data_IF_104544550631
#
_entry.id   IF_104544550631
#
_cell.length_a   1.000
_cell.length_b   1.000
_cell.length_c   1.000
_cell.angle_alpha   90.00
_cell.angle_beta   90.00
_cell.angle_gamma   90.00
#
_symmetry.space_group_name_H-M   'P 1'
#
loop_
_entity.id
_entity.type
_entity.pdbx_description
1 polymer ?
#
# COMPACT_ATOMS: atom_id res chain seq x y z
N UNK A 1 7.65 7.25 -12.27
CA UNK A 1 7.42 7.34 -10.75
C UNK A 1 5.94 6.78 -10.43
N UNK A 2 5.17 7.46 -11.97
CA UNK A 2 3.78 6.59 -11.75
C UNK A 2 3.40 5.62 -10.93
N UNK A 3 4.03 4.20 -11.39
CA UNK A 3 4.18 2.82 -11.08
C UNK A 3 3.93 2.78 -9.05
N UNK A 4 4.88 3.23 -8.56
CA UNK A 4 4.51 3.57 -7.09
C UNK A 4 3.86 3.87 -6.70
N UNK A 5 3.30 5.03 -7.73
CA UNK A 5 2.10 5.72 -6.95
C UNK A 5 0.80 5.11 -7.25
N UNK A 6 0.40 5.06 -8.37
CA UNK A 6 -0.79 3.48 -8.56
C UNK A 6 -0.56 2.72 -7.35
N UNK A 7 0.43 1.66 -7.16
CA UNK A 7 0.74 0.57 -5.80
C UNK A 7 0.33 1.71 -4.95
N UNK A 8 0.69 3.06 -4.12
CA UNK A 8 0.23 3.50 -3.03
C UNK A 8 -1.43 3.65 -2.44
N UNK A 9 -1.84 4.36 -4.18
CA UNK A 9 -3.25 5.17 -3.80
C UNK A 9 -4.05 2.88 -4.02
N UNK A 10 -3.63 2.29 -4.69
CA UNK A 10 -4.26 0.67 -4.31
C UNK A 10 -4.04 0.44 -3.07
N UNK A 11 -3.56 0.41 -2.79
CA UNK A 11 -2.41 -0.06 -1.19
C UNK A 11 -3.61 0.69 0.10
N UNK A 12 -3.80 2.11 -0.39
CA UNK A 12 -4.47 2.67 0.87
C UNK A 12 -6.27 2.50 0.21
N UNK A 13 -6.44 1.38 -1.14
CA UNK A 13 -8.09 0.98 -0.99
C UNK A 13 -8.11 0.21 -0.16
N UNK A 14 -6.99 -0.89 -0.13
CA UNK A 14 -7.36 -2.29 0.57
C UNK A 14 -6.96 -2.48 1.67
N UNK A 15 -5.38 -1.67 2.20
CA UNK A 15 -5.34 -2.00 3.64
C UNK A 15 -5.13 -0.91 4.31
N UNK A 16 -5.63 -1.01 5.81
CA UNK A 16 -4.97 -0.01 6.43
C UNK A 16 -5.17 -0.98 8.42
N UNK A 17 -4.37 -0.92 8.44
CA UNK A 17 -4.18 -1.50 9.88
C UNK A 17 -4.31 -1.02 11.05
N UNK A 18 -5.88 -0.75 11.91
CA UNK A 18 -5.34 -0.21 13.31
C UNK A 18 -4.25 0.03 13.98
N UNK A 19 -4.06 0.71 14.58
CA UNK A 19 -2.99 0.75 15.56
C UNK A 19 -3.52 1.04 17.08
N UNK A 20 -2.87 0.40 17.94
CA UNK A 20 -3.52 0.36 19.39
C UNK A 20 -3.27 1.99 19.62
N UNK A 21 -4.07 2.71 20.47
CA UNK A 21 -4.14 3.80 20.99
C UNK A 21 -4.15 3.55 22.65
N UNK A 22 -3.83 4.82 23.39
CA UNK A 22 -4.36 4.80 24.75
C UNK A 22 -6.18 4.66 24.93
N UNK A 23 -6.23 4.64 26.70
CA UNK A 23 -7.47 4.41 26.83
C UNK A 23 -8.33 6.58 26.78
N UNK A 24 -7.35 7.11 26.32
CA UNK A 24 -7.54 8.63 26.04
C UNK A 24 -7.80 8.77 24.26
N UNK A 25 -7.80 7.72 23.87
CA UNK A 25 -7.50 7.46 21.81
C UNK A 25 -6.38 8.43 21.66
N UNK A 26 -5.04 8.73 22.25
CA UNK A 26 -3.89 9.29 22.04
C UNK A 26 -3.04 8.25 21.47
N UNK A 27 -2.23 8.37 20.70
CA UNK A 27 -0.87 7.61 20.47
C UNK A 27 -0.47 7.10 21.49
N UNK A 28 0.16 6.16 21.30
CA UNK A 28 1.52 5.52 21.81
C UNK A 28 2.66 5.80 21.62
N UNK A 29 3.50 6.48 22.74
CA UNK A 29 5.20 6.93 22.55
C UNK A 29 6.00 5.80 23.51
N UNK A 30 6.54 5.07 22.56
CA UNK A 30 6.70 3.48 23.50
C UNK A 30 8.65 3.52 23.71
N UNK A 31 9.13 4.23 22.65
CA UNK A 31 10.98 4.88 22.40
C UNK A 31 11.08 6.15 23.73
N UNK A 32 11.72 5.82 24.62
CA UNK A 32 12.10 6.49 25.88
C UNK A 32 13.11 5.90 26.79
N UNK A 33 13.69 6.50 27.61
CA UNK A 33 14.98 6.18 28.37
C UNK A 33 15.08 4.89 28.99
N UNK A 34 13.52 4.76 29.10
CA UNK A 34 13.54 3.01 29.69
C UNK A 34 13.55 1.97 29.34
N UNK A 35 13.27 2.04 27.34
CA UNK A 35 13.09 0.79 26.49
C UNK A 35 14.47 -0.03 26.46
N UNK A 36 15.65 0.73 26.97
CA UNK A 36 17.13 0.40 26.75
C UNK A 36 17.22 -0.92 28.39
N UNK A 37 15.82 -0.90 29.43
CA UNK A 37 16.40 -1.42 30.57
C UNK A 37 15.41 -2.49 31.12
N UNK A 38 14.66 -2.91 30.07
CA UNK A 38 13.65 -3.85 30.29
C UNK A 38 12.69 -3.70 31.41
N UNK A 39 12.18 -2.28 31.93
CA UNK A 39 11.69 -2.26 32.76
C UNK A 39 10.16 -3.14 33.20
N UNK A 40 9.83 -3.64 34.43
CA UNK A 40 8.41 -4.13 34.26
C UNK A 40 7.15 -3.69 33.77
N UNK A 41 7.01 -2.26 33.74
CA UNK A 41 6.01 -1.63 33.83
C UNK A 41 5.76 -0.57 32.26
N UNK A 42 5.69 -1.56 31.10
CA UNK A 42 5.60 -1.07 30.04
C UNK A 42 4.28 -1.12 29.15
N UNK A 43 3.33 -0.79 28.56
CA UNK A 43 2.23 -0.77 28.15
C UNK A 43 2.64 -1.96 26.94
N UNK A 44 1.48 -3.11 27.12
CA UNK A 44 1.42 -4.21 26.09
C UNK A 44 1.54 -4.09 24.67
N UNK A 45 1.01 -3.00 24.01
CA UNK A 45 1.36 -2.45 22.84
C UNK A 45 2.76 -1.99 22.47
N UNK A 46 3.79 -1.92 23.55
CA UNK A 46 4.44 -1.25 23.06
C UNK A 46 6.33 -2.31 22.56
N UNK A 47 6.65 -1.80 21.31
CA UNK A 47 7.84 -3.15 21.35
C UNK A 47 9.05 -2.05 20.72
N UNK A 48 9.59 -1.32 21.09
CA UNK A 48 10.62 -0.17 20.06
C UNK A 48 11.65 -1.21 19.27
N UNK A 49 11.89 -0.40 18.40
CA UNK A 49 13.14 -0.93 17.51
C UNK A 49 14.53 -0.78 18.51
N UNK A 50 15.10 -1.21 19.16
CA UNK A 50 16.06 -0.68 19.55
C UNK A 50 17.04 -0.70 18.64
N UNK A 51 18.33 0.57 18.57
CA UNK A 51 19.38 0.65 17.76
C UNK A 51 20.21 -0.34 18.25
N UNK A 52 21.29 -0.46 17.31
CA UNK A 52 22.55 -1.43 18.08
C UNK A 52 23.29 -0.36 18.38
N UNK A 53 24.32 -0.05 19.14
CA UNK A 53 25.58 0.93 19.79
C UNK A 53 26.41 1.17 18.41
N UNK A 54 26.64 0.32 17.65
CA UNK A 54 27.76 0.44 16.40
C UNK A 54 26.64 1.12 15.02
N UNK A 55 25.67 1.13 15.80
CA UNK A 55 24.90 1.92 14.19
C UNK A 55 25.30 3.15 13.28
N UNK A 56 25.66 2.81 12.49
CA UNK A 56 26.72 3.87 11.60
C UNK A 56 25.90 5.39 11.49
N UNK A 57 24.53 5.44 11.49
CA UNK A 57 23.94 6.56 11.11
C UNK A 57 23.25 7.53 12.90
N UNK A 58 22.73 6.52 13.26
CA UNK A 58 21.83 6.74 14.52
C UNK A 58 22.71 6.88 15.86
N UNK A 59 23.61 6.76 16.16
CA UNK A 59 24.69 6.59 17.27
C UNK A 59 25.53 8.01 16.99
N UNK A 60 25.79 8.50 16.22
CA UNK A 60 26.08 10.02 15.89
C UNK A 60 24.93 11.16 16.65
N UNK A 61 24.03 10.76 16.76
CA UNK A 61 22.45 11.45 17.17
C UNK A 61 22.29 11.17 18.52
N UNK A 62 23.32 9.72 19.14
CA UNK A 62 22.28 9.73 20.43
C UNK A 62 20.92 8.91 20.53
N UNK A 63 20.77 9.21 19.17
CA UNK A 63 19.34 7.69 19.13
C UNK A 63 19.15 6.13 19.76
N UNK A 64 18.62 5.33 19.72
CA UNK A 64 18.76 4.49 20.52
C UNK A 64 17.46 3.36 20.13
N UNK A 65 16.24 4.23 19.74
CA UNK A 65 15.30 3.16 19.37
C UNK A 65 14.29 3.76 18.22
N UNK A 66 13.76 3.44 17.52
CA UNK A 66 12.80 3.64 16.71
C UNK A 66 11.27 3.50 17.77
N UNK A 67 10.40 4.64 17.53
CA UNK A 67 9.01 4.30 18.14
C UNK A 67 8.21 2.98 17.28
N UNK A 68 7.60 2.53 18.32
CA UNK A 68 7.08 1.55 17.53
C UNK A 68 5.94 0.73 18.40
N UNK A 69 4.45 1.21 17.97
CA UNK A 69 3.57 0.44 18.50
C UNK A 69 2.80 -0.87 17.98
N UNK A 70 2.50 -1.77 18.63
CA UNK A 70 1.95 -2.89 17.87
C UNK A 70 0.59 -2.50 17.32
N UNK A 71 -0.21 -3.22 16.13
CA UNK A 71 -1.44 -3.23 16.03
C UNK A 71 -2.44 -3.64 16.87
N UNK A 72 -3.57 -3.25 16.64
CA UNK A 72 -4.53 -3.12 17.54
C UNK A 72 -5.26 -5.29 17.36
N UNK A 73 -5.52 -5.57 17.91
CA UNK A 73 -5.75 -7.29 17.92
C UNK A 73 -7.82 -7.05 17.30
N UNK A 74 -7.45 -7.53 16.65
CA UNK A 74 -8.64 -8.16 16.25
C UNK A 74 -9.69 -9.02 17.00
N UNK A 75 -11.02 -8.95 17.07
CA UNK A 75 -11.80 -10.16 17.63
C UNK A 75 -11.98 -10.85 16.81
N UNK A 76 -11.99 -12.15 17.06
CA UNK A 76 -12.35 -13.39 15.89
C UNK A 76 -13.79 -13.08 15.59
N UNK A 77 -14.11 -13.78 14.95
CA UNK A 77 -15.60 -14.39 13.88
C UNK A 77 -16.27 -14.13 15.02
N UNK A 78 -16.13 -15.37 15.85
CA UNK A 78 -16.33 -16.39 16.87
C UNK A 78 -16.55 -15.94 18.26
N UNK A 79 -15.95 -14.28 18.82
CA UNK A 79 -15.16 -14.00 19.21
C UNK A 79 -14.64 -14.82 20.71
N UNK A 80 -13.87 -15.90 20.90
CA UNK A 80 -13.19 -17.04 20.99
C UNK A 80 -12.34 -16.65 21.64
N UNK A 81 -11.10 -16.94 22.58
CA UNK A 81 -9.54 -17.01 22.46
C UNK A 81 -8.63 -17.57 21.89
N UNK A 82 -8.24 -16.72 21.15
CA UNK A 82 -6.70 -17.97 20.40
C UNK A 82 -5.52 -16.83 19.93
N UNK A 83 -4.93 -17.31 19.08
CA UNK A 83 -3.72 -16.29 18.41
C UNK A 83 -4.50 -15.06 17.99
N UNK A 84 -3.83 -13.99 17.77
CA UNK A 84 -3.65 -12.32 17.54
C UNK A 84 -3.74 -12.27 16.60
N UNK A 85 -4.87 -12.24 16.00
CA UNK A 85 -5.47 -11.41 14.86
C UNK A 85 -5.05 -10.20 14.55
N UNK A 86 -5.02 -9.32 13.42
CA UNK A 86 -4.87 -7.75 13.14
C UNK A 86 -6.42 -7.58 12.24
N UNK A 87 -7.14 -6.09 12.34
CA UNK A 87 -8.16 -5.72 11.61
C UNK A 87 -7.80 -4.91 10.51
N UNK A 88 -8.21 -4.94 9.55
CA UNK A 88 -8.33 -4.33 8.51
C UNK A 88 -9.10 -3.10 8.31
N UNK A 89 -9.35 -2.15 8.87
CA UNK A 89 -10.19 -0.73 9.02
C UNK A 89 -10.57 -0.53 7.56
N UNK A 90 -10.41 -1.13 6.66
CA UNK A 90 -10.58 -0.72 5.02
C UNK A 90 -11.89 -1.78 4.46
N UNK A 91 -12.36 -1.59 3.13
CA UNK A 91 -13.12 -2.58 2.46
C UNK A 91 -11.95 -3.63 1.88
N UNK A 92 -12.59 -4.95 1.89
CA UNK A 92 -10.70 -6.01 0.84
C UNK A 92 -11.53 -5.56 -0.64
N UNK A 93 -12.02 -5.17 -0.81
CA UNK A 93 -12.02 -4.95 -2.25
C UNK A 93 -11.79 -3.80 -2.81
N UNK A 94 -11.39 -3.66 -4.21
CA UNK A 94 -11.42 -2.03 -4.79
C UNK A 94 -12.43 -1.61 -5.33
N UNK A 95 -12.60 -0.53 -4.46
CA UNK A 95 -14.11 -0.07 -4.69
C UNK A 95 -13.92 1.83 -4.53
N UNK A 96 -12.69 2.44 -4.99
CA UNK A 96 -12.59 3.61 -4.32
C UNK A 96 -12.20 4.31 -3.15
N UNK A 97 -12.07 3.44 -2.14
CA UNK A 97 -12.90 3.66 -0.80
C UNK A 97 -11.25 4.47 -0.28
N UNK A 98 -10.27 4.50 -0.82
CA UNK A 98 -9.43 5.64 -0.39
C UNK A 98 -9.86 7.43 -1.32
N UNK A 99 -10.70 7.70 -1.77
CA UNK A 99 -11.58 8.62 -2.24
C UNK A 99 -13.07 8.57 -1.41
N UNK A 100 -13.82 7.44 -1.18
CA UNK A 100 -14.77 7.94 -0.85
C UNK A 100 -15.24 7.00 0.77
N UNK A 101 -14.25 7.02 1.28
CA UNK A 101 -13.88 6.15 2.35
C UNK A 101 -14.64 4.34 2.72
N UNK A 102 -14.29 4.06 3.68
CA UNK A 102 -14.80 2.75 4.49
C UNK A 102 -16.04 2.86 5.55
N UNK A 103 -16.30 3.96 5.85
CA UNK A 103 -17.21 4.16 6.98
C UNK A 103 -18.65 4.53 6.08
N UNK A 104 -19.80 4.63 6.57
CA UNK A 104 -20.75 5.86 6.12
C UNK A 104 -20.61 6.91 5.98
N UNK A 105 -20.09 7.35 8.15
CA UNK A 105 -20.24 8.91 8.41
C UNK A 105 -19.09 9.53 8.02
N UNK A 106 -18.16 8.54 7.39
CA UNK A 106 -16.71 9.25 6.41
C UNK A 106 -17.28 9.53 4.85
N UNK A 107 -18.20 8.68 4.64
CA UNK A 107 -18.74 8.76 3.08
C UNK A 107 -19.97 10.16 2.77
N UNK A 108 -20.17 10.20 3.98
CA UNK A 108 -21.53 11.55 4.34
C UNK A 108 -20.36 13.17 4.69
N UNK A 109 -19.20 12.28 5.24
CA UNK A 109 -18.48 13.35 5.23
C UNK A 109 -18.01 14.44 4.35
N UNK A 110 -17.36 13.28 3.64
CA UNK A 110 -16.86 14.24 2.15
C UNK A 110 -17.57 14.08 0.94
N UNK A 111 -18.81 14.14 1.35
CA UNK A 111 -20.04 14.74 0.49
C UNK A 111 -20.33 15.84 0.39
N UNK A 112 -20.37 16.70 -0.95
CA UNK A 112 -21.72 18.00 -0.93
C UNK A 112 -22.75 18.04 -0.68
N UNK A 113 -23.54 16.96 -1.04
CA UNK A 113 -24.89 16.54 -1.25
C UNK A 113 -25.42 17.34 -1.99
N UNK A 114 -24.51 17.88 -3.37
CA UNK A 114 -25.29 18.53 -4.35
C UNK A 114 -24.61 18.00 -5.94
N UNK A 115 -25.26 17.45 -6.49
CA UNK A 115 -25.33 17.29 -8.06
C UNK A 115 -24.63 15.99 -7.60
N UNK A 116 -24.37 15.06 -6.12
CA UNK A 116 -24.01 13.82 -5.78
C UNK A 116 -22.13 13.81 -5.81
N UNK A 117 -21.93 15.28 -6.23
CA UNK A 117 -20.34 15.85 -6.00
C UNK A 117 -20.03 15.42 -4.65
N UNK A 118 -18.45 15.44 -4.48
CA UNK A 118 -17.45 15.64 -3.22
C UNK A 118 -17.57 16.68 -2.92
N UNK A 119 -17.13 17.07 -1.64
CA UNK A 119 -16.82 18.36 -1.27
C UNK A 119 -15.17 18.95 -1.88
N UNK A 120 -14.93 19.60 -1.87
CA UNK A 120 -13.95 20.71 -2.81
C UNK A 120 -13.79 21.65 -2.03
N UNK A 121 -12.17 22.08 -1.64
CA UNK A 121 -11.84 23.61 -1.67
C UNK A 121 -11.19 24.39 -2.73
N UNK A 122 -11.19 25.79 -2.56
CA UNK A 122 -10.84 26.34 -3.92
C UNK A 122 -9.88 26.91 -3.51
N UNK A 123 -8.41 26.69 -4.01
CA UNK A 123 -7.27 27.46 -3.62
C UNK A 123 -6.39 27.63 -4.80
N UNK A 124 -6.13 29.30 -4.97
CA UNK A 124 -5.83 29.98 -6.03
C UNK A 124 -6.45 29.85 -7.87
N UNK A 125 -7.96 29.31 -7.40
CA UNK A 125 -8.69 29.09 -8.07
C UNK A 125 -8.64 27.60 -8.76
N UNK A 126 -8.08 26.80 -8.12
CA UNK A 126 -7.81 25.08 -8.41
C UNK A 126 -8.86 24.45 -7.59
N UNK A 127 -9.28 23.69 -7.70
CA UNK A 127 -10.59 22.68 -6.37
C UNK A 127 -9.20 21.61 -6.04
N UNK A 128 -8.76 21.47 -4.55
CA UNK A 128 -8.63 20.67 -3.82
C UNK A 128 -9.13 20.14 -2.98
N UNK A 129 -8.53 18.58 -2.00
CA UNK A 129 -9.65 17.81 -0.95
C UNK A 129 -9.48 19.01 0.04
N UNK A 130 -11.10 18.81 0.05
CA UNK A 130 -11.62 19.81 1.24
C UNK A 130 -10.84 20.05 2.89
N UNK A 131 -10.52 21.13 3.45
CA UNK A 131 -10.62 21.05 4.73
C UNK A 131 -12.33 21.66 4.83
N UNK A 132 -12.21 21.13 6.40
CA UNK A 132 -13.72 21.47 7.04
C UNK A 132 -14.56 22.72 6.72
N UNK A 133 -15.37 23.03 5.65
CA UNK A 133 -16.68 23.70 5.70
C UNK A 133 -17.31 23.35 4.95
N UNK A 134 -18.85 23.75 5.34
CA UNK A 134 -20.54 23.93 4.94
C UNK A 134 -20.64 24.28 3.81
N UNK A 135 -21.30 24.35 2.91
CA UNK A 135 -22.33 24.99 1.93
C UNK A 135 -23.25 24.36 0.94
N UNK A 136 -24.52 24.59 0.31
CA UNK A 136 -25.12 23.69 -0.39
C UNK A 136 -25.50 24.67 -1.94
N UNK A 137 -25.77 23.83 -2.75
CA UNK A 137 -27.11 24.27 -3.94
C UNK A 137 -27.25 23.03 -5.52
N UNK A 138 -28.21 22.81 -5.83
CA UNK A 138 -28.96 21.45 -6.43
C UNK A 138 -28.79 21.95 -7.94
N UNK A 139 -29.53 20.73 -8.51
CA UNK A 139 -30.48 20.27 -9.70
C UNK A 139 -29.71 20.00 -10.88
N UNK A 140 -29.87 18.61 -11.51
CA UNK A 140 -30.18 18.11 -12.74
C UNK A 140 -30.90 16.62 -12.15
N UNK A 141 -32.16 15.84 -13.39
CA UNK A 141 -32.77 14.86 -13.69
C UNK A 141 -32.41 13.34 -12.79
N UNK A 142 -31.42 13.32 -12.22
CA UNK A 142 -30.78 12.05 -10.80
C UNK A 142 -31.02 13.01 -9.58
N UNK A 143 -31.38 11.45 -8.72
CA UNK A 143 -31.24 12.15 -7.78
C UNK A 143 -30.06 12.46 -7.20
N UNK A 144 -29.52 13.48 -6.83
CA UNK A 144 -28.32 13.33 -5.92
C UNK A 144 -27.05 12.34 -5.38
N UNK A 145 -27.94 11.49 -5.00
CA UNK A 145 -28.14 10.23 -4.45
C UNK A 145 -27.53 8.98 -5.36
N UNK A 146 -28.29 8.88 -6.68
CA UNK A 146 -28.12 8.33 -8.07
C UNK A 146 -27.11 8.81 -8.51
N UNK A 147 -26.92 10.40 -8.53
CA UNK A 147 -25.27 10.67 -9.24
C UNK A 147 -24.28 10.46 -8.46
N UNK A 148 -24.07 10.13 -7.37
CA UNK A 148 -22.88 10.05 -6.50
C UNK A 148 -22.79 8.57 -6.33
N UNK A 149 -23.88 7.82 -6.41
CA UNK A 149 -23.62 6.16 -6.55
C UNK A 149 -23.39 5.58 -7.63
N UNK A 150 -23.60 6.37 -9.28
CA UNK A 150 -23.22 6.04 -10.63
C UNK A 150 -21.91 6.32 -10.94
N UNK A 151 -21.77 7.55 -9.86
CA UNK A 151 -20.07 7.73 -10.51
C UNK A 151 -18.71 7.25 -9.53
N UNK A 152 -19.21 6.87 -8.34
CA UNK A 152 -18.44 5.96 -7.27
C UNK A 152 -18.11 4.79 -8.57
N UNK A 153 -19.54 4.03 -8.57
CA UNK A 153 -19.62 3.06 -9.18
C UNK A 153 -18.19 2.55 -10.43
N UNK A 154 -18.59 3.76 -11.67
CA UNK A 154 -17.88 3.89 -12.72
C UNK A 154 -16.24 4.27 -12.09
N UNK A 155 -15.62 5.15 -11.36
CA UNK A 155 -14.41 5.41 -10.66
C UNK A 155 -13.64 4.18 -10.49
N UNK A 156 -14.62 2.93 -8.93
CA UNK A 156 -14.63 1.51 -8.66
C UNK A 156 -13.71 1.15 -9.99
N UNK A 157 -14.73 0.83 -10.98
CA UNK A 157 -14.64 0.21 -12.52
C UNK A 157 -13.73 0.58 -13.37
N UNK A 158 -13.01 1.97 -13.48
CA UNK A 158 -11.85 2.26 -13.90
C UNK A 158 -10.56 1.70 -13.12
N UNK A 159 -10.51 2.20 -11.96
CA UNK A 159 -9.12 2.12 -10.59
C UNK A 159 -9.16 0.40 -11.16
N UNK A 160 -9.94 -0.47 -11.15
CA UNK A 160 -10.26 -1.83 -11.47
C UNK A 160 -9.32 -2.14 -12.81
N UNK A 161 -9.90 -1.83 -13.57
CA UNK A 161 -9.50 -1.93 -14.86
C UNK A 161 -7.76 -1.56 -15.28
N UNK A 162 -7.47 -0.18 -15.09
CA UNK A 162 -5.98 0.62 -14.64
C UNK A 162 -5.37 -1.00 -14.11
N UNK A 163 -5.65 -0.97 -12.77
CA UNK A 163 -4.86 -1.79 -11.93
C UNK A 163 -4.44 -3.50 -12.33
N UNK A 164 -5.24 -4.27 -12.67
CA UNK A 164 -5.60 -5.63 -13.52
C UNK A 164 -4.58 -5.30 -14.80
N UNK A 165 -4.87 -4.07 -15.97
CA UNK A 165 -4.38 -4.13 -17.28
C UNK A 165 -3.19 -3.87 -17.36
N UNK A 166 -2.58 -2.81 -16.50
CA UNK A 166 -1.77 -1.65 -16.36
C UNK A 166 -0.34 -2.07 -15.89
N UNK A 167 -1.06 -1.92 -14.53
CA UNK A 167 -0.50 -2.02 -13.23
C UNK A 167 0.22 -3.51 -12.77
N UNK A 168 -0.68 -4.11 -12.74
CA UNK A 168 -0.33 -5.39 -12.17
C UNK A 168 0.30 -6.51 -13.24
N UNK A 169 0.60 -6.43 -14.62
CA UNK A 169 1.19 -7.14 -15.27
C UNK A 169 2.60 -6.72 -15.56
N UNK A 170 3.11 -5.43 -15.06
CA UNK A 170 3.92 -4.65 -14.78
C UNK A 170 5.07 -5.52 -13.83
N UNK A 171 3.95 -5.57 -12.58
CA UNK A 171 4.55 -6.08 -11.68
C UNK A 171 4.81 -7.58 -11.24
N UNK A 172 3.93 -8.61 -11.76
CA UNK A 172 3.69 -9.95 -11.43
C UNK A 172 4.20 -10.65 -12.98
N UNK A 173 4.29 -10.00 -13.91
CA UNK A 173 4.45 -10.16 -15.15
C UNK A 173 2.97 -10.79 -16.23
N UNK A 174 3.09 -11.01 -17.17
CA UNK A 174 2.01 -11.52 -18.32
C UNK A 174 1.81 -12.82 -18.10
N UNK A 175 2.99 -13.46 -17.94
CA UNK A 175 2.89 -14.84 -17.93
C UNK A 175 1.77 -15.38 -16.52
N UNK A 176 2.57 -15.07 -15.18
CA UNK A 176 1.32 -14.80 -13.88
C UNK A 176 0.11 -14.60 -13.85
N UNK A 177 0.44 -13.40 -14.64
CA UNK A 177 -1.48 -12.77 -15.13
C UNK A 177 -2.86 -13.41 -15.75
N UNK A 178 -1.45 -14.43 -16.89
CA UNK A 178 -2.72 -15.77 -17.10
C UNK A 178 -2.80 -16.54 -16.79
N UNK A 179 -1.64 -17.08 -15.95
CA UNK A 179 -2.39 -18.14 -15.26
C UNK A 179 -3.50 -17.79 -14.18
N UNK A 180 -3.70 -16.87 -13.78
CA UNK A 180 -4.48 -16.70 -12.62
C UNK A 180 -5.87 -16.18 -13.27
N UNK A 181 -5.91 -15.73 -14.70
CA UNK A 181 -6.99 -15.59 -15.42
C UNK A 181 -7.54 -13.58 -14.83
N UNK A 182 -6.52 -13.38 -14.52
CA UNK A 182 -6.20 -12.01 -14.33
C UNK A 182 -6.86 -10.86 -15.04
N UNK A 183 -6.12 -10.40 -15.90
CA UNK A 183 -6.46 -9.66 -17.37
C UNK A 183 -8.15 -9.55 -17.36
N UNK A 184 -8.71 -8.28 -17.82
CA UNK A 184 -10.01 -8.25 -17.98
C UNK A 184 -10.35 -8.14 -19.74
N UNK A 185 -11.57 -8.32 -19.65
CA UNK A 185 -11.92 -8.63 -21.32
C UNK A 185 -12.12 -7.27 -21.79
N UNK A 186 -11.76 -7.47 -23.22
CA UNK A 186 -11.71 -6.06 -24.30
C UNK A 186 -13.23 -5.63 -23.98
N UNK A 187 -14.44 -6.74 -24.20
CA UNK A 187 -15.55 -6.37 -23.78
C UNK A 187 -16.47 -8.03 -23.24
N UNK A 188 -17.71 -7.31 -23.29
CA UNK A 188 -18.94 -8.36 -22.62
C UNK A 188 -18.78 -8.98 -20.85
N UNK A 189 -19.13 -10.22 -20.70
CA UNK A 189 -19.08 -10.12 -18.99
C UNK A 189 -18.57 -11.28 -18.99
N UNK A 190 -18.18 -11.36 -17.39
CA UNK A 190 -17.17 -12.92 -16.96
C UNK A 190 -18.68 -13.60 -15.84
N UNK A 191 -18.76 -14.74 -15.45
CA UNK A 191 -19.50 -15.34 -14.65
C UNK A 191 -18.39 -15.91 -13.51
N UNK A 192 -17.22 -15.51 -13.25
CA UNK A 192 -16.88 -16.13 -12.48
C UNK A 192 -16.79 -15.59 -10.90
N UNK A 193 -17.79 -14.86 -10.48
CA UNK A 193 -17.73 -14.69 -9.23
C UNK A 193 -18.06 -15.95 -8.42
N UNK A 194 -17.35 -16.24 -7.59
CA UNK A 194 -17.48 -16.95 -6.19
C UNK A 194 -18.63 -16.67 -5.02
N UNK A 195 -19.06 -16.79 -4.92
CA UNK A 195 -19.75 -16.44 -3.35
C UNK A 195 -19.09 -16.95 -1.93
N UNK A 196 -18.85 -18.29 -2.18
CA UNK A 196 -18.00 -18.93 -1.39
C UNK A 196 -16.22 -18.69 -1.24
N UNK A 197 -15.95 -17.94 -2.03
CA UNK A 197 -14.47 -17.66 -1.92
C UNK A 197 -14.22 -16.39 -0.90
N UNK A 198 -13.44 -16.18 0.04
CA UNK A 198 -13.43 -15.30 0.95
C UNK A 198 -12.25 -14.39 -0.04
N UNK A 199 -13.02 -13.16 -0.03
CA UNK A 199 -11.83 -12.00 -0.85
C UNK A 199 -10.90 -11.18 0.46
N UNK A 200 -11.41 -11.76 1.88
CA UNK A 200 -10.28 -10.96 2.29
C UNK A 200 -8.81 -10.41 2.55
N UNK A 201 -8.11 -9.86 2.75
CA UNK A 201 -7.03 -9.37 2.61
C UNK A 201 -6.46 -10.56 3.64
N UNK A 202 -5.06 -11.30 3.05
CA UNK A 202 -4.51 -11.97 4.16
C UNK A 202 -3.47 -10.96 4.48
N UNK A 203 -2.71 -11.52 5.20
CA UNK A 203 -2.07 -10.70 6.45
C UNK A 203 -0.80 -10.63 5.99
N UNK A 204 -0.46 -11.62 5.39
CA UNK A 204 1.20 -11.35 4.20
C UNK A 204 1.26 -10.07 3.29
N UNK A 205 0.37 -10.14 2.44
CA UNK A 205 -0.12 -9.37 1.82
C UNK A 205 0.30 -7.90 2.08
N UNK A 206 -0.88 -7.39 3.13
CA UNK A 206 -0.74 -6.02 3.51
C UNK A 206 0.25 -5.22 4.70
N UNK A 207 0.76 -6.55 5.27
CA UNK A 207 1.97 -6.61 5.88
C UNK A 207 3.68 -7.16 5.33
N UNK A 208 3.88 -7.45 4.55
CA UNK A 208 4.96 -7.45 4.01
C UNK A 208 5.18 -7.43 2.14
N UNK A 209 4.04 -7.94 1.11
CA UNK A 209 4.08 -8.20 -0.25
C UNK A 209 4.00 -7.03 -1.10
N UNK A 210 3.07 -6.23 0.09
CA UNK A 210 2.43 -5.32 -1.09
C UNK A 210 2.92 -3.63 0.04
N UNK A 211 4.21 -3.96 -0.41
CA UNK A 211 5.22 -3.02 0.61
C UNK A 211 6.06 -2.53 -0.30
N UNK A 212 5.71 -2.02 -1.67
CA UNK A 212 6.81 -1.73 -3.05
C UNK A 212 8.24 -0.62 -2.30
N UNK A 213 8.60 -0.01 -0.81
CA UNK A 213 8.96 0.91 -0.67
C UNK A 213 10.49 1.15 -1.32
N UNK A 214 10.96 0.35 -1.82
CA UNK A 214 12.33 -0.20 -2.76
C UNK A 214 11.86 0.62 -4.03
N UNK A 215 10.60 1.15 -4.54
CA UNK A 215 10.63 1.66 -5.99
C UNK A 215 10.57 3.56 -5.17
N UNK A 216 10.37 4.17 -4.14
CA UNK A 216 10.44 5.50 -3.77
C UNK A 216 12.07 5.86 -3.84
N UNK A 217 11.50 7.14 -4.41
CA UNK A 217 12.76 8.07 -5.21
C UNK A 217 12.80 9.04 -3.93
N UNK A 218 13.75 9.84 -3.37
CA UNK A 218 14.14 10.88 -2.20
C UNK A 218 13.89 12.01 -2.44
N UNK A 219 14.12 12.11 -4.36
CA UNK A 219 14.10 13.34 -5.09
C UNK A 219 13.27 12.94 -6.23
N UNK A 220 11.94 14.12 -6.40
CA UNK A 220 11.22 14.09 -7.41
C UNK A 220 11.56 15.88 -8.17
N UNK A 221 11.73 15.89 -9.70
CA UNK A 221 11.97 16.83 -10.19
C UNK A 221 10.18 16.81 -10.78
N UNK A 222 9.66 18.33 -10.14
CA UNK A 222 8.75 18.98 -11.34
C UNK A 222 9.06 19.21 -12.56
N UNK A 223 8.25 18.78 -13.41
CA UNK A 223 8.02 19.15 -14.81
C UNK A 223 7.30 19.96 -15.66
N UNK A 224 7.30 21.10 -15.62
CA UNK A 224 6.38 21.95 -16.64
C UNK A 224 6.07 21.43 -18.04
N UNK A 225 4.78 22.18 -18.78
CA UNK A 225 4.28 21.39 -20.03
C UNK A 225 5.11 21.19 -21.04
N UNK A 226 6.36 21.86 -20.97
CA UNK A 226 7.33 21.88 -21.98
C UNK A 226 8.92 21.04 -21.67
N UNK A 227 8.35 19.92 -20.74
CA UNK A 227 9.19 19.38 -19.81
C UNK A 227 10.34 19.42 -19.24
N UNK A 228 10.18 20.62 -19.22
CA UNK A 228 11.18 21.54 -18.22
C UNK A 228 11.45 21.91 -16.49
N UNK A 229 12.54 21.45 -15.61
CA UNK A 229 12.45 21.01 -14.89
C UNK A 229 12.51 22.10 -13.92
N UNK A 230 11.49 22.52 -13.31
CA UNK A 230 10.92 24.08 -12.90
C UNK A 230 11.51 24.06 -11.50
N UNK A 231 11.69 22.35 -10.33
CA UNK A 231 11.91 22.68 -9.16
C UNK A 231 12.42 21.16 -8.85
N UNK A 232 13.19 21.01 -7.94
CA UNK A 232 13.32 19.01 -7.44
C UNK A 232 13.24 19.48 -6.10
N UNK A 233 12.31 18.45 -5.77
CA UNK A 233 11.43 17.76 -4.41
C UNK A 233 11.92 16.87 -3.76
N UNK A 234 13.00 17.31 -2.41
CA UNK A 234 12.70 16.49 -1.60
C UNK A 234 12.16 15.13 -0.73
N UNK A 235 11.77 14.26 -0.64
CA UNK A 235 10.54 13.61 0.43
C UNK A 235 10.91 13.78 1.19
N UNK A 236 11.94 13.69 2.03
CA UNK A 236 12.12 13.80 3.48
C UNK A 236 11.52 15.41 3.98
N UNK A 237 11.37 15.88 3.35
CA UNK A 237 10.66 17.80 3.85
C UNK A 237 9.06 18.00 3.56
N UNK A 238 8.61 16.76 2.87
CA UNK A 238 7.25 16.80 2.66
C UNK A 238 6.56 15.72 2.81
N UNK A 239 6.90 14.76 3.75
CA UNK A 239 6.13 14.23 4.47
C UNK A 239 5.19 14.85 5.34
N UNK A 240 3.48 14.86 5.28
CA UNK A 240 2.28 15.32 5.62
C UNK A 240 2.89 16.54 5.30
N UNK A 241 3.24 17.40 4.44
CA UNK A 241 3.34 18.50 4.53
C UNK A 241 3.48 19.20 2.97
N UNK A 242 1.99 19.21 2.49
CA UNK A 242 1.31 19.26 0.96
C UNK A 242 1.71 20.79 0.68
N UNK A 243 2.18 21.79 1.22
CA UNK A 243 2.57 23.21 0.90
C UNK A 243 2.44 23.45 -0.46
N UNK A 244 3.90 22.52 -1.12
CA UNK A 244 4.58 22.97 -2.02
C UNK A 244 3.58 22.83 -3.58
N UNK A 245 2.00 21.81 -3.12
CA UNK A 245 1.50 21.71 -4.12
C UNK A 245 0.38 23.02 -4.12
N UNK A 246 -0.02 23.49 -3.18
CA UNK A 246 -0.79 25.21 -3.22
C UNK A 246 -0.44 26.37 -4.04
N UNK A 247 1.53 25.85 -4.27
CA UNK A 247 1.60 27.16 -5.87
C UNK A 247 0.86 27.07 -6.93
N UNK A 248 0.32 28.17 -7.38
CA UNK A 248 -0.89 28.15 -9.02
C UNK A 248 0.60 27.10 -9.59
N UNK A 249 0.10 25.99 -10.49
CA UNK A 249 0.41 25.48 -11.11
C UNK A 249 1.63 24.21 -10.85
N UNK A 250 1.37 23.92 -9.60
CA UNK A 250 2.47 22.87 -9.06
C UNK A 250 2.14 21.14 -9.07
N UNK A 251 0.65 21.65 -8.91
CA UNK A 251 -0.03 20.00 -9.12
C UNK A 251 0.36 19.70 -10.50
N UNK A 252 -0.15 20.10 -11.78
CA UNK A 252 0.27 19.84 -13.24
C UNK A 252 1.80 19.26 -13.19
N UNK A 253 2.52 20.49 -12.28
CA UNK A 253 3.76 20.07 -12.33
C UNK A 253 4.24 18.83 -11.77
N UNK A 254 3.51 17.99 -10.66
CA UNK A 254 3.76 16.75 -9.77
C UNK A 254 3.53 15.85 -10.92
N UNK A 255 2.33 16.12 -11.51
CA UNK A 255 2.03 14.69 -12.41
C UNK A 255 2.42 15.10 -13.45
N UNK A 256 3.49 15.76 -14.17
CA UNK A 256 4.45 16.02 -15.12
C UNK A 256 5.57 14.99 -14.49
N UNK A 257 5.65 15.55 -13.35
CA UNK A 257 6.82 14.76 -12.46
C UNK A 257 6.73 13.53 -12.27
N UNK A 258 5.56 12.85 -12.21
CA UNK A 258 5.01 11.51 -11.60
C UNK A 258 5.37 10.93 -13.36
N UNK A 259 5.00 11.48 -14.07
CA UNK A 259 5.07 10.65 -15.63
C UNK A 259 6.27 10.49 -15.95
N UNK A 260 7.12 11.67 -15.42
CA UNK A 260 8.06 12.00 -16.41
C UNK A 260 9.56 11.43 -15.57
N UNK A 261 9.45 11.31 -14.19
CA UNK A 261 10.36 10.78 -13.36
C UNK A 261 10.39 9.35 -13.69
N UNK A 262 11.89 8.50 -13.42
CA UNK A 262 11.61 6.77 -13.34
C UNK A 262 11.29 6.31 -11.83
N UNK A 263 11.09 5.40 -11.86
CA UNK A 263 10.91 4.37 -10.14
C UNK A 263 12.26 4.35 -9.66
N UNK A 264 12.71 4.09 -8.54
CA UNK A 264 13.67 3.33 -7.95
C UNK A 264 13.26 1.93 -8.64
N UNK A 265 14.62 0.54 -8.93
CA UNK A 265 14.23 -0.50 -9.06
C UNK A 265 13.98 -1.41 -8.05
N UNK A 266 12.92 -2.31 -8.05
CA UNK A 266 12.33 -3.41 -6.92
C UNK A 266 13.47 -4.32 -6.52
N UNK A 267 14.25 -3.51 -5.77
CA UNK A 267 15.49 -4.46 -4.93
C UNK A 267 16.26 -4.38 -3.46
N UNK A 268 17.10 -4.59 -3.09
CA UNK A 268 17.65 -4.91 -2.05
C UNK A 268 18.02 -3.24 -1.40
N UNK A 269 18.26 -2.73 -2.31
CA UNK A 269 18.02 -1.40 -1.62
C UNK A 269 17.15 0.09 -1.21
N UNK A 270 17.08 1.07 -0.64
CA UNK A 270 16.00 1.47 -0.36
C UNK A 270 17.10 2.84 -0.13
N UNK A 271 15.83 4.19 -0.40
CA UNK A 271 16.79 5.88 -0.18
C UNK A 271 16.45 5.84 1.37
N UNK A 272 17.49 6.62 1.46
CA UNK A 272 18.04 7.55 2.76
C UNK A 272 16.90 7.97 3.61
N UNK A 273 16.00 9.02 2.07
CA UNK A 273 14.50 9.45 2.62
C UNK A 273 13.91 8.70 3.64
N UNK A 274 14.05 6.77 3.20
CA UNK A 274 12.65 6.63 4.47
C UNK A 274 13.55 5.53 4.83
N UNK A 275 14.86 5.72 5.16
CA UNK A 275 15.82 4.88 6.00
C UNK A 275 16.06 5.01 7.24
N UNK A 276 16.57 6.48 6.95
CA UNK A 276 17.28 7.52 7.87
C UNK A 276 16.31 8.77 8.75
N UNK A 277 15.34 9.06 7.55
CA UNK A 277 14.75 10.15 7.43
C UNK A 277 13.75 10.53 7.59
N UNK A 278 12.46 9.01 8.14
CA UNK A 278 10.83 9.02 7.28
C UNK A 278 10.87 9.46 8.84
N UNK A 279 9.83 10.63 8.11
CA UNK A 279 8.84 11.75 9.24
C UNK A 279 9.92 12.48 9.77
N UNK A 280 10.69 12.76 9.29
CA UNK A 280 11.82 13.61 10.30
C UNK A 280 11.01 15.06 10.38
N UNK A 281 11.30 15.41 11.85
CA UNK A 281 10.80 16.72 12.38
C UNK A 281 11.53 17.89 11.80
N UNK A 282 11.40 19.05 12.16
CA UNK A 282 11.82 20.16 11.09
C UNK A 282 13.31 20.88 11.73
N UNK A 283 13.03 20.29 13.22
CA UNK A 283 14.13 20.97 14.02
C UNK A 283 15.10 19.44 14.50
N UNK A 284 14.84 17.93 13.91
CA UNK A 284 15.43 17.11 13.69
C UNK A 284 16.54 16.76 12.41
N UNK A 285 17.52 16.50 12.95
CA UNK A 285 18.60 15.64 12.29
C UNK A 285 18.79 14.30 11.42
N UNK A 286 17.43 13.94 12.03
CA UNK A 286 17.38 12.12 11.82
C UNK A 286 15.68 11.81 11.94
N UNK A 287 15.00 11.07 11.04
CA UNK A 287 13.67 10.42 11.40
C UNK A 287 13.78 8.82 11.62
N UNK A 288 12.49 8.34 11.68
CA UNK A 288 12.39 7.01 11.72
C UNK A 288 13.08 6.19 10.60
N UNK A 289 13.16 4.73 10.53
CA UNK A 289 13.59 3.70 9.38
C UNK A 289 12.15 3.02 8.96
N UNK A 290 11.64 3.06 7.93
CA UNK A 290 10.73 2.25 7.62
C UNK A 290 10.85 1.09 7.11
N UNK A 291 11.77 0.60 6.98
CA UNK A 291 12.39 -0.43 6.66
C UNK A 291 12.41 -1.23 7.71
N UNK A 292 13.26 -1.32 8.90
CA UNK A 292 13.12 -1.27 9.91
C UNK A 292 11.32 -1.84 11.07
N UNK A 293 11.09 -0.46 10.15
CA UNK A 293 9.42 -0.83 11.14
C UNK A 293 8.42 -1.81 10.49
N UNK A 294 8.89 -1.88 8.60
CA UNK A 294 7.96 -3.08 8.02
C UNK A 294 8.66 -4.31 8.35
N UNK A 295 10.04 -4.80 8.92
CA UNK A 295 10.30 -5.85 10.15
C UNK A 295 9.66 -5.95 10.58
N UNK A 296 9.93 -5.31 11.62
CA UNK A 296 9.39 -5.14 12.74
C UNK A 296 7.54 -5.34 13.09
N UNK A 297 6.90 -4.55 11.33
CA UNK A 297 5.45 -5.24 11.58
C UNK A 297 5.28 -6.27 11.36
N UNK A 298 6.22 -7.23 10.25
CA UNK A 298 5.87 -8.52 9.89
C UNK A 298 5.93 -9.53 10.96
N UNK A 299 6.62 -9.17 11.92
CA UNK A 299 7.05 -9.76 13.80
C UNK A 299 6.10 -9.68 14.54
N UNK A 300 5.28 -8.39 14.52
CA UNK A 300 4.38 -7.97 15.58
C UNK A 300 2.62 -8.68 15.05
N UNK A 301 2.56 -8.94 13.70
CA UNK A 301 1.84 -10.10 13.10
C UNK A 301 1.79 -11.39 13.11
N UNK A 302 3.08 -11.54 13.72
CA UNK A 302 3.59 -13.03 13.61
C UNK A 302 3.41 -13.69 12.43
N UNK A 303 3.77 -12.86 11.18
CA UNK A 303 3.85 -13.93 9.58
C UNK A 303 4.92 -14.69 10.05
N UNK A 304 4.85 -16.08 8.72
CA UNK A 304 5.53 -16.91 8.80
C UNK A 304 6.97 -16.43 8.14
N UNK A 305 8.22 -17.35 8.15
CA UNK A 305 9.15 -17.06 7.92
C UNK A 305 9.33 -17.10 6.41
N UNK A 306 10.15 -16.74 5.82
CA UNK A 306 10.59 -17.05 3.87
C UNK A 306 9.80 -18.35 3.48
N UNK A 307 10.91 -19.19 4.27
CA UNK A 307 10.72 -20.65 4.21
C UNK A 307 9.38 -20.91 4.17
N UNK A 308 8.52 -20.76 4.26
CA UNK A 308 7.02 -21.63 4.49
C UNK A 308 6.27 -21.07 3.71
N UNK A 309 6.45 -19.30 3.03
CA UNK A 309 5.74 -18.70 2.01
C UNK A 309 6.06 -19.81 1.07
N UNK A 310 7.53 -20.23 0.78
CA UNK A 310 8.07 -20.73 -0.49
C UNK A 310 7.45 -22.52 -0.70
N UNK A 311 7.22 -23.28 0.58
CA UNK A 311 6.02 -24.22 0.21
C UNK A 311 4.83 -24.09 0.20
N UNK A 312 4.47 -22.67 0.20
CA UNK A 312 2.66 -22.39 0.07
C UNK A 312 2.51 -21.97 -1.09
N UNK A 313 3.59 -21.82 -1.45
CA UNK A 313 3.78 -20.99 -3.39
C UNK A 313 4.24 -22.35 -4.31
N UNK A 314 4.20 -23.46 -3.41
CA UNK A 314 4.95 -24.34 -4.39
C UNK A 314 6.69 -24.81 -4.61
N UNK A 315 7.33 -23.89 -4.31
CA UNK A 315 8.43 -23.97 -4.14
C UNK A 315 9.31 -24.87 -3.21
N UNK A 316 10.43 -25.43 -3.25
CA UNK A 316 10.88 -26.11 -2.62
C UNK A 316 11.44 -25.38 -1.59
N UNK A 317 11.72 -25.50 -0.08
CA UNK A 317 12.19 -25.31 0.91
C UNK A 317 13.72 -25.35 0.85
N UNK A 318 14.39 -24.10 1.23
CA UNK A 318 15.79 -24.18 0.94
C UNK A 318 16.50 -24.54 3.13
N UNK A 319 17.61 -25.19 2.69
CA UNK A 319 18.32 -25.78 3.76
C UNK A 319 19.17 -25.05 4.54
N UNK A 320 20.04 -24.29 3.39
CA UNK A 320 21.45 -23.43 4.21
C UNK A 320 21.03 -22.42 3.13
N UNK A 321 22.60 -21.13 4.09
CA UNK A 321 22.11 -19.70 3.54
C UNK A 321 22.77 -20.12 2.08
N UNK A 322 23.93 -21.02 1.62
CA UNK A 322 24.20 -21.22 0.03
C UNK A 322 23.07 -21.33 -0.63
N UNK A 323 22.00 -22.07 -0.35
CA UNK A 323 20.95 -22.40 -1.40
C UNK A 323 20.42 -20.79 -1.97
N UNK A 324 20.46 -19.98 -0.97
CA UNK A 324 20.07 -18.79 -1.34
C UNK A 324 20.59 -17.83 -2.78
N UNK A 325 21.72 -18.61 -2.68
CA UNK A 325 22.54 -17.89 -4.08
C UNK A 325 21.37 -18.58 -5.32
N UNK A 326 20.40 -19.53 -5.19
CA UNK A 326 20.35 -19.79 -6.29
C UNK A 326 18.81 -19.24 -6.56
N UNK A 327 18.30 -18.93 -5.60
CA UNK A 327 17.22 -18.22 -5.68
C UNK A 327 16.87 -16.39 -5.64
N UNK A 328 17.94 -15.89 -4.83
CA UNK A 328 18.26 -14.68 -4.67
C UNK A 328 19.45 -13.77 -5.34
N UNK A 329 19.42 -12.41 -5.13
CA UNK A 329 20.16 -11.98 -5.91
C UNK A 329 21.39 -12.02 -5.44
N UNK A 330 22.85 -11.91 -5.95
CA UNK A 330 24.30 -12.04 -5.95
C UNK A 330 24.71 -11.48 -4.75
N UNK A 331 25.14 -11.98 -3.63
CA UNK A 331 25.67 -11.21 -2.52
C UNK A 331 24.34 -11.02 -0.97
N UNK A 332 23.18 -11.38 -1.41
CA UNK A 332 21.99 -11.77 -0.85
C UNK A 332 21.93 -12.99 0.54
N UNK A 333 22.66 -13.89 0.02
CA UNK A 333 22.94 -15.26 1.14
C UNK A 333 24.09 -14.78 1.39
N UNK A 334 25.18 -14.17 1.30
CA UNK A 334 26.39 -13.83 2.76
C UNK A 334 25.21 -12.63 3.98
N UNK A 335 24.96 -11.73 3.35
CA UNK A 335 24.38 -10.69 3.71
C UNK A 335 22.82 -11.66 5.45
N UNK A 336 22.06 -12.20 4.74
CA UNK A 336 21.44 -13.24 5.24
C UNK A 336 22.15 -13.90 6.73
N UNK A 337 23.42 -14.48 6.33
CA UNK A 337 23.97 -15.54 7.29
C UNK A 337 24.39 -14.43 8.02
N UNK A 338 24.92 -13.08 8.02
CA UNK A 338 25.70 -12.35 9.08
C UNK A 338 24.33 -12.06 9.86
N UNK A 339 22.86 -11.77 9.49
CA UNK A 339 22.17 -11.15 10.28
C UNK A 339 21.12 -12.31 11.17
N UNK A 340 20.58 -13.65 10.09
CA UNK A 340 19.95 -14.43 10.56
C UNK A 340 20.63 -15.76 10.81
N UNK A 341 19.95 -16.17 12.25
CA UNK A 341 20.26 -17.66 13.04
C UNK A 341 20.38 -18.76 11.80
N UNK A 342 18.86 -18.69 11.28
CA UNK A 342 18.67 -20.17 10.52
C UNK A 342 17.85 -19.28 9.04
N UNK A 343 17.93 -20.21 8.02
CA UNK A 343 17.10 -20.04 6.87
C UNK A 343 15.68 -19.49 7.25
N UNK A 344 15.18 -20.83 8.27
CA UNK A 344 13.91 -20.04 8.29
C UNK A 344 13.21 -18.90 9.32
N UNK A 345 14.18 -18.31 10.05
CA UNK A 345 14.18 -16.73 10.89
C UNK A 345 13.88 -15.75 9.59
N UNK A 346 14.23 -16.14 8.34
CA UNK A 346 14.15 -14.84 7.67
C UNK A 346 12.89 -14.13 7.02
N UNK A 347 12.81 -12.88 7.62
CA UNK A 347 11.68 -12.35 7.70
C UNK A 347 11.16 -11.58 6.15
N UNK A 348 9.79 -12.74 5.74
CA UNK A 348 9.26 -12.46 3.94
C UNK A 348 9.83 -11.09 3.47
N UNK A 349 9.40 -9.62 4.52
CA UNK A 349 9.74 -8.73 3.65
C UNK A 349 10.91 -8.76 2.92
N UNK A 350 11.97 -8.81 3.56
CA UNK A 350 13.10 -9.13 3.40
C UNK A 350 13.43 -9.83 2.56
N UNK A 351 12.97 -11.01 2.30
CA UNK A 351 13.21 -11.67 1.26
C UNK A 351 12.89 -11.79 0.13
N UNK A 352 11.77 -11.19 0.13
CA UNK A 352 11.08 -10.69 -1.20
C UNK A 352 11.83 -9.22 -2.26
N UNK A 353 12.28 -8.95 -1.42
CA UNK A 353 12.87 -7.68 -2.03
C UNK A 353 14.49 -8.18 -2.91
N UNK A 354 15.15 -8.80 -2.19
CA UNK A 354 16.20 -9.85 -2.24
C UNK A 354 16.17 -10.88 -3.56
N UNK A 355 15.05 -11.74 -3.25
CA UNK A 355 14.41 -12.41 -4.30
C UNK A 355 14.68 -12.33 -5.69
N UNK A 356 15.08 -13.64 -6.82
CA UNK A 356 15.56 -13.14 -7.87
C UNK A 356 14.21 -12.51 -8.56
N UNK A 357 13.84 -11.66 -9.80
CA UNK A 357 12.47 -11.53 -10.72
C UNK A 357 12.05 -12.69 -11.44
N UNK A 358 10.60 -12.77 -11.73
CA UNK A 358 10.84 -13.67 -12.81
C UNK A 358 10.90 -13.09 -14.15
N UNK A 359 11.26 -13.53 -15.51
CA UNK A 359 11.67 -13.15 -16.59
C UNK A 359 11.01 -11.65 -16.79
N UNK A 360 9.53 -11.70 -16.69
CA UNK A 360 9.04 -10.57 -17.80
C UNK A 360 7.99 -10.04 -16.36
N UNK A 361 9.09 -10.30 -14.64
CA UNK A 361 8.12 -9.22 -13.65
C UNK A 361 9.30 -8.25 -12.82
N UNK A 362 8.67 -7.50 -11.99
CA UNK A 362 9.61 -7.38 -11.47
C UNK A 362 9.96 -7.54 -9.58
N UNK A 363 8.79 -8.75 -9.46
CA UNK A 363 9.01 -9.31 -8.45
C UNK A 363 9.91 -10.58 -8.22
N UNK A 364 10.10 -11.65 -7.18
CA UNK A 364 10.24 -12.85 -7.33
C UNK A 364 9.11 -13.50 -7.35
N UNK A 365 9.34 -14.53 -7.38
CA UNK A 365 8.63 -16.16 -7.49
C UNK A 365 7.27 -15.92 -6.45
N UNK A 366 7.50 -15.38 -4.95
CA UNK A 366 7.18 -15.48 -3.59
C UNK A 366 6.22 -14.48 -3.79
N UNK A 367 6.30 -12.63 -3.70
CA UNK A 367 5.40 -11.83 -4.35
C UNK A 367 4.70 -12.40 -5.27
N UNK A 368 5.06 -12.55 -6.59
CA UNK A 368 4.10 -12.72 -7.40
C UNK A 368 2.78 -14.01 -6.83
N UNK A 369 3.60 -14.86 -6.55
CA UNK A 369 2.49 -15.48 -5.96
C UNK A 369 1.33 -15.09 -5.03
N UNK A 370 1.56 -14.90 -3.97
CA UNK A 370 1.02 -14.16 -3.06
C UNK A 370 0.01 -12.91 -3.89
N UNK A 371 0.56 -11.92 -4.67
CA UNK A 371 0.02 -11.17 -5.51
C UNK A 371 -1.39 -11.64 -6.00
N UNK A 372 -0.52 -12.43 -6.59
CA UNK A 372 -1.44 -12.99 -8.14
C UNK A 372 -3.09 -13.91 -6.89
N UNK A 373 -2.62 -14.26 -6.18
CA UNK A 373 -3.46 -15.26 -5.60
C UNK A 373 -4.69 -14.21 -4.65
N UNK A 374 -4.00 -13.23 -4.16
CA UNK A 374 -4.87 -11.90 -3.49
C UNK A 374 -5.58 -11.51 -4.80
N UNK A 375 -5.01 -11.32 -5.70
CA UNK A 375 -6.02 -10.37 -6.85
C UNK A 375 -7.21 -11.06 -7.34
N UNK A 376 -6.74 -12.56 -7.76
CA UNK A 376 -7.20 -13.47 -8.07
C UNK A 376 -8.75 -13.48 -6.63
N UNK A 377 -8.11 -13.35 -5.40
CA UNK A 377 -9.71 -13.68 -4.60
C UNK A 377 -10.07 -12.36 -4.68
N UNK A 378 -9.77 -10.75 -4.48
CA UNK A 378 -10.54 -9.45 -5.07
C UNK A 378 -11.32 -9.47 -6.29
N UNK A 379 -10.95 -10.61 -7.41
CA UNK A 379 -11.62 -10.34 -8.83
C UNK A 379 -12.79 -11.27 -8.44
N UNK A 380 -12.50 -12.22 -8.06
CA UNK A 380 -13.67 -13.47 -8.07
C UNK A 380 -14.36 -13.24 -7.24
N UNK A 381 -14.03 -12.77 -5.78
CA UNK A 381 -14.61 -12.97 -4.75
C UNK A 381 -15.92 -11.31 -4.57
N UNK A 382 -15.43 -10.34 -5.64
CA UNK A 382 -16.31 -9.65 -5.35
C UNK A 382 -17.34 -9.07 -6.52
N UNK A 383 -18.56 -9.17 -5.82
CA UNK A 383 -19.84 -9.50 -6.50
C UNK A 383 -20.10 -8.07 -7.49
N UNK A 384 -19.12 -7.08 -6.89
CA UNK A 384 -19.41 -5.85 -7.41
C UNK A 384 -18.23 -5.38 -8.79
N UNK A 385 -17.81 -6.48 -8.71
CA UNK A 385 -16.78 -6.92 -10.11
C UNK A 385 -17.33 -6.41 -10.90
N UNK A 386 -16.53 -5.18 -12.01
CA UNK A 386 -17.45 -4.48 -13.35
C UNK A 386 -17.86 -5.31 -14.38
N UNK A 387 -17.15 -6.58 -14.70
CA UNK A 387 -17.46 -7.28 -15.22
C UNK A 387 -18.96 -8.28 -15.40
N UNK A 388 -19.33 -8.41 -14.15
CA UNK A 388 -19.84 -9.74 -13.83
C UNK A 388 -21.09 -9.30 -14.61
N UNK A 389 -21.89 -10.49 -15.10
CA UNK A 389 -22.95 -10.72 -15.81
C UNK A 389 -24.40 -11.36 -14.35
N UNK A 390 -25.46 -10.80 -15.06
CA UNK A 390 -26.33 -11.22 -14.31
C UNK A 390 -26.81 -10.80 -13.23
N UNK A 391 -26.22 -9.79 -12.74
CA UNK A 391 -26.82 -9.13 -11.42
C UNK A 391 -27.66 -7.98 -11.91
N UNK A 392 -28.46 -7.19 -10.99
CA UNK A 392 -29.47 -5.90 -10.49
C UNK A 392 -28.46 -4.97 -11.04
N UNK A 393 -27.20 -4.90 -10.42
CA UNK A 393 -26.25 -3.97 -10.92
C UNK A 393 -25.23 -4.08 -11.38
N UNK A 394 -25.25 -5.28 -12.38
CA UNK A 394 -24.12 -5.19 -13.67
C UNK A 394 -24.08 -4.11 -14.28
N UNK A 395 -22.88 -3.70 -15.22
CA UNK A 395 -22.95 -2.83 -16.16
C UNK A 395 -23.31 -3.00 -17.53
N UNK A 396 -24.63 -2.02 -18.42
CA UNK A 396 -24.68 -2.68 -19.41
C UNK A 396 -23.54 -2.67 -20.62
N UNK A 397 -23.44 -3.46 -21.46
CA UNK A 397 -22.46 -3.48 -22.77
C UNK A 397 -21.83 -2.39 -22.75
N UNK A 398 -22.73 -1.31 -23.71
CA UNK A 398 -22.33 0.24 -23.86
C UNK A 398 -21.53 0.70 -22.99
N UNK A 399 -21.83 0.61 -21.42
CA UNK A 399 -20.46 1.05 -20.40
C UNK A 399 -19.38 0.49 -20.23
N UNK A 400 -19.31 -1.20 -20.26
CA UNK A 400 -18.14 -1.75 -20.38
C UNK A 400 -17.47 -1.55 -21.24
N UNK A 401 -17.59 -1.41 -22.76
CA UNK A 401 -17.10 -0.83 -23.64
C UNK A 401 -16.38 0.62 -23.62
N UNK A 402 -16.80 1.23 -22.74
CA UNK A 402 -16.16 2.64 -22.43
C UNK A 402 -15.18 2.48 -21.50
N UNK A 403 -15.81 1.50 -20.35
CA UNK A 403 -14.65 1.13 -19.24
C UNK A 403 -13.40 0.50 -19.48
N UNK A 404 -13.17 -0.58 -20.55
CA UNK A 404 -12.62 -1.43 -20.91
C UNK A 404 -11.05 -0.51 -21.37
N UNK A 405 -11.41 0.28 -22.71
CA UNK A 405 -10.26 0.65 -22.94
C UNK A 405 -9.81 1.74 -21.78
N UNK A 406 -10.03 2.21 -20.67
CA UNK A 406 -9.56 3.31 -19.66
C UNK A 406 -8.12 3.22 -19.04
N UNK A 407 -7.52 3.78 -19.18
CA UNK A 407 -5.63 4.02 -19.55
C UNK A 407 -5.96 5.45 -18.09
N UNK A 408 -4.37 5.11 -17.28
CA UNK A 408 -4.24 6.39 -16.49
C UNK A 408 -3.15 7.36 -17.29
N UNK A 409 -2.49 6.89 -18.48
CA UNK A 409 -2.58 7.74 -19.30
C UNK A 409 -3.01 8.37 -20.84
#
# INVERSE_FOLDING_TARGET
>A
FIVFFEFQIIDHDLTLTASTRASTGEGLHCCHEEARRATKIRHPACKPILIPRDDPFYSQHNHFCNNFVRNAAGPKYDCNLGYREQINTLTHIIDGSMVYGSTEDRAKFLRSFQHGKLRVDKVNGYEFLPFDTQNKSDECEWSDESVYQETRRIVAAEIQTITYNEWMPLIIGRSVMKEFNLLTKPNGYTYDYDNHLNPGIFNEFATAVYRFHTLIQGLLRLLNNAGQVTQTIQLRKHFNNPSAMYRKGAFDEFLNGYTGNPTQTFDQFFTEDITNHLFQEHNSRFGMDLIALNIQRGRDHGLPGYNDFRQVCGLPRVHTFKELDQVMRRGSAQIMAQVYRHVDDIDLFIAGNHERPLPDAVVGPIFACILAEQARRNKVGDRFWFENANMKHSFNEGTLELIAPKSLG
#
